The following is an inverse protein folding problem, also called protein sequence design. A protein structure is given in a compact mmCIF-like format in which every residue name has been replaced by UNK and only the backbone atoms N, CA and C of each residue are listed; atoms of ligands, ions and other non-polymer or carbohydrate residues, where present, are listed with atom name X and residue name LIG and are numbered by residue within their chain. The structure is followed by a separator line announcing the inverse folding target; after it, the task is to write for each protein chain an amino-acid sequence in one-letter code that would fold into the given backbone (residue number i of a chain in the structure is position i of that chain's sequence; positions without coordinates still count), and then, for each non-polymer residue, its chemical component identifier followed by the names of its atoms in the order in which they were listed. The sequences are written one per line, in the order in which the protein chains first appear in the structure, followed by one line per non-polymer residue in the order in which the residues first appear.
data_IF_105342160912
#
_entry.id   IF_105342160912
#
_cell.length_a   1.000
_cell.length_b   1.000
_cell.length_c   1.000
_cell.angle_alpha   90.00
_cell.angle_beta   90.00
_cell.angle_gamma   90.00
#
_symmetry.space_group_name_H-M   'P 1'
#
loop_
_entity.id
_entity.type
_entity.pdbx_description
1 polymer ?
#
# COMPACT_ATOMS: atom_id res chain seq x y z
N UNK A 1 57.52 -19.69 -39.29
CA UNK A 1 57.23 -19.27 -37.53
C UNK A 1 55.77 -18.68 -37.10
N UNK A 2 54.79 -19.69 -36.89
CA UNK A 2 53.38 -18.89 -36.36
C UNK A 2 53.59 -19.40 -35.03
N UNK A 3 53.65 -17.83 -33.90
CA UNK A 3 54.00 -18.09 -32.69
C UNK A 3 52.19 -18.19 -32.29
N UNK A 4 51.90 -19.25 -31.54
CA UNK A 4 50.73 -19.71 -30.98
C UNK A 4 50.75 -19.46 -29.44
N UNK A 5 49.60 -17.91 -29.67
CA UNK A 5 49.27 -17.48 -28.54
C UNK A 5 48.57 -18.50 -27.75
N UNK A 6 48.97 -18.87 -26.23
CA UNK A 6 48.20 -19.78 -25.16
C UNK A 6 47.25 -18.66 -24.80
N UNK A 7 46.08 -19.05 -24.64
CA UNK A 7 45.16 -18.52 -23.61
C UNK A 7 45.06 -19.12 -22.49
N UNK A 8 45.66 -18.22 -21.29
CA UNK A 8 45.37 -18.69 -20.02
C UNK A 8 43.94 -19.01 -19.89
N UNK A 9 43.11 -19.90 -20.15
CA UNK A 9 42.06 -20.03 -18.97
C UNK A 9 42.09 -19.65 -17.81
N UNK A 10 41.24 -18.69 -17.29
CA UNK A 10 41.34 -18.17 -15.98
C UNK A 10 41.01 -19.25 -15.21
N UNK A 11 40.97 -20.16 -14.77
CA UNK A 11 40.30 -21.29 -13.90
C UNK A 11 38.89 -20.54 -13.20
N UNK A 12 37.49 -20.84 -13.51
CA UNK A 12 36.40 -20.77 -12.76
C UNK A 12 36.45 -21.80 -11.65
N UNK A 13 36.63 -20.81 -10.61
CA UNK A 13 36.61 -21.16 -9.32
C UNK A 13 35.01 -21.62 -9.26
N UNK A 14 34.79 -23.08 -9.90
CA UNK A 14 32.96 -23.15 -9.85
C UNK A 14 33.28 -24.11 -8.42
N UNK A 15 32.00 -23.63 -7.79
CA UNK A 15 31.52 -24.28 -6.57
C UNK A 15 30.99 -25.36 -6.67
N UNK A 16 32.07 -26.17 -7.27
CA UNK A 16 31.72 -28.20 -7.69
C UNK A 16 30.91 -28.83 -6.92
N UNK A 17 29.90 -29.09 -6.56
CA UNK A 17 28.92 -30.10 -5.80
C UNK A 17 28.03 -29.31 -4.65
N UNK A 18 27.85 -27.50 -4.97
CA UNK A 18 26.64 -26.75 -4.38
C UNK A 18 25.94 -26.15 -5.61
N UNK A 19 24.62 -25.91 -5.31
CA UNK A 19 23.75 -25.40 -6.12
C UNK A 19 23.49 -23.79 -6.03
N UNK A 20 24.61 -23.15 -6.15
CA UNK A 20 25.19 -21.40 -5.74
C UNK A 20 25.46 -21.18 -7.42
N UNK A 21 24.33 -20.28 -7.62
CA UNK A 21 24.78 -19.34 -9.64
C UNK A 21 26.20 -18.48 -8.80
N UNK A 22 27.09 -18.44 -9.61
CA UNK A 22 28.11 -17.33 -9.38
C UNK A 22 29.29 -17.48 -8.84
N UNK A 23 29.77 -15.96 -8.83
CA UNK A 23 31.02 -16.92 -7.95
C UNK A 23 31.24 -15.83 -6.35
N UNK A 24 31.43 -16.75 -5.66
CA UNK A 24 31.51 -16.01 -3.76
C UNK A 24 32.34 -14.85 -4.28
N UNK A 25 32.27 -13.29 -3.84
CA UNK A 25 33.12 -12.70 -3.46
C UNK A 25 33.69 -12.82 -2.21
N UNK A 26 33.12 -12.88 -1.04
CA UNK A 26 33.18 -12.88 0.82
C UNK A 26 31.79 -13.05 0.98
N UNK A 27 32.40 -13.29 2.71
CA UNK A 27 31.58 -13.40 3.74
C UNK A 27 30.58 -12.46 3.52
N UNK A 28 28.82 -12.45 3.62
CA UNK A 28 28.05 -11.25 3.84
C UNK A 28 28.02 -11.35 5.79
N UNK A 29 27.38 -10.16 6.21
CA UNK A 29 27.37 -10.19 7.80
C UNK A 29 26.14 -11.14 8.10
N UNK A 30 26.69 -12.13 9.28
CA UNK A 30 25.51 -13.39 9.63
C UNK A 30 24.28 -12.48 10.70
N UNK A 31 24.94 -11.44 10.81
CA UNK A 31 23.77 -11.13 12.20
C UNK A 31 23.12 -10.02 11.35
N UNK A 32 21.31 -10.25 11.63
CA UNK A 32 20.45 -9.36 10.87
C UNK A 32 19.97 -8.41 12.67
N UNK A 33 19.98 -7.51 12.55
CA UNK A 33 19.04 -6.55 13.41
C UNK A 33 17.42 -6.47 12.80
N UNK A 34 17.09 -7.33 12.86
CA UNK A 34 15.45 -7.16 13.01
C UNK A 34 14.94 -5.64 13.33
N UNK A 35 14.56 -4.86 11.95
CA UNK A 35 14.07 -3.40 12.25
C UNK A 35 13.21 -3.61 13.37
N UNK A 36 13.94 -2.89 14.29
CA UNK A 36 12.87 -2.00 15.54
C UNK A 36 11.52 -1.72 14.70
N UNK A 37 11.07 -2.29 14.59
CA UNK A 37 9.57 -1.61 14.43
C UNK A 37 9.27 -0.06 14.80
N UNK A 38 10.14 0.63 15.28
CA UNK A 38 9.72 2.16 15.62
C UNK A 38 8.82 2.54 14.64
N UNK A 39 7.25 2.78 15.09
CA UNK A 39 6.05 2.89 15.35
C UNK A 39 5.30 3.32 13.89
N UNK A 40 5.52 1.91 13.25
CA UNK A 40 4.56 1.42 11.86
C UNK A 40 3.15 1.28 12.21
N UNK A 41 2.39 2.56 12.05
CA UNK A 41 1.58 2.13 11.79
C UNK A 41 0.59 1.42 10.91
N UNK A 42 0.78 -0.01 10.93
CA UNK A 42 0.39 -1.00 9.31
C UNK A 42 -0.79 0.04 9.00
N UNK A 43 -0.98 0.07 7.84
CA UNK A 43 -2.37 0.73 7.63
C UNK A 43 -3.49 -0.09 8.19
N UNK A 44 -3.17 -1.28 7.39
CA UNK A 44 -4.68 -2.21 8.29
C UNK A 44 -4.12 -3.68 7.31
N UNK A 45 -4.52 -4.50 8.33
CA UNK A 45 -4.35 -6.42 8.65
C UNK A 45 -6.34 -6.46 8.74
N UNK A 46 -6.12 -7.22 7.42
CA UNK A 46 -7.10 -7.97 7.31
C UNK A 46 -7.03 -9.60 7.58
N UNK A 47 -8.01 -9.99 8.53
CA UNK A 47 -8.04 -11.56 8.40
C UNK A 47 -9.45 -12.14 7.47
N UNK A 48 -9.33 -13.19 6.34
CA UNK A 48 -10.27 -13.16 5.21
C UNK A 48 -10.69 -14.35 5.76
N UNK A 49 -12.07 -15.10 5.99
CA UNK A 49 -12.71 -16.09 5.99
C UNK A 49 -12.43 -17.55 5.35
N UNK A 50 -10.63 -17.25 4.62
CA UNK A 50 -10.33 -18.47 4.30
C UNK A 50 -8.84 -18.98 5.67
N UNK A 51 -8.83 -17.61 5.89
CA UNK A 51 -7.42 -17.89 7.11
C UNK A 51 -6.36 -17.19 6.47
N UNK A 52 -6.52 -16.76 5.10
CA UNK A 52 -4.99 -15.76 4.75
C UNK A 52 -5.58 -14.34 5.02
N UNK A 53 -4.33 -13.55 5.15
CA UNK A 53 -4.07 -12.15 5.47
C UNK A 53 -3.92 -10.92 4.59
N UNK A 54 -4.66 -10.05 4.46
CA UNK A 54 -4.61 -8.96 3.50
C UNK A 54 -3.50 -7.91 4.38
N UNK A 55 -2.90 -7.61 3.59
CA UNK A 55 -2.03 -6.27 4.56
C UNK A 55 -1.95 -4.94 3.65
N UNK A 56 -2.68 -4.24 3.88
CA UNK A 56 -3.01 -2.78 3.29
C UNK A 56 -2.31 -1.58 3.13
N UNK A 57 -1.91 -0.83 2.60
CA UNK A 57 -0.56 -0.18 2.68
C UNK A 57 -1.32 1.21 2.20
N UNK A 58 -1.45 2.24 2.27
CA UNK A 58 -1.92 3.83 1.57
C UNK A 58 -1.01 4.48 0.86
N UNK A 59 -0.44 4.99 -0.26
CA UNK A 59 0.29 5.65 -0.52
C UNK A 59 0.12 6.59 -1.51
N UNK A 60 0.39 7.98 -1.55
CA UNK A 60 -0.25 9.04 -2.01
C UNK A 60 1.44 9.49 -2.66
N UNK A 61 2.03 9.21 -2.54
CA UNK A 61 3.45 9.00 -3.48
C UNK A 61 3.71 7.99 -4.35
N UNK A 62 4.87 7.87 -5.23
CA UNK A 62 5.48 7.15 -6.06
C UNK A 62 5.89 6.11 -5.26
N UNK A 63 4.99 5.22 -5.45
CA UNK A 63 5.61 3.64 -5.15
C UNK A 63 7.06 2.94 -5.35
N UNK A 64 8.29 2.72 -4.88
CA UNK A 64 10.01 2.85 -4.82
C UNK A 64 9.74 1.55 -5.00
N UNK A 65 11.53 0.95 -5.59
CA UNK A 65 11.73 -0.28 -5.05
C UNK A 65 12.28 -0.45 -3.33
N UNK A 66 12.64 0.90 -2.47
CA UNK A 66 12.58 0.82 -1.36
C UNK A 66 11.20 0.50 -0.34
N UNK A 67 10.11 1.08 -0.92
CA UNK A 67 8.63 0.60 -0.41
C UNK A 67 8.41 -0.59 -0.85
N UNK A 68 8.65 -1.04 -1.66
CA UNK A 68 8.57 -2.80 -2.10
C UNK A 68 9.35 -3.35 -0.96
N UNK A 69 10.78 -3.40 -0.38
CA UNK A 69 11.18 -4.00 0.59
C UNK A 69 10.74 -3.71 1.72
N UNK A 70 10.35 -2.51 2.56
CA UNK A 70 9.30 -2.67 3.20
C UNK A 70 8.53 -3.39 3.24
N UNK A 71 7.53 -3.42 2.53
CA UNK A 71 6.36 -4.37 2.54
C UNK A 71 6.52 -6.06 2.84
N UNK A 72 7.56 -5.87 1.76
CA UNK A 72 7.90 -7.40 2.01
C UNK A 72 8.95 -7.85 3.41
N UNK A 73 9.50 -6.55 4.10
CA UNK A 73 9.66 -7.02 5.52
C UNK A 73 8.59 -7.33 6.55
N UNK A 74 7.27 -5.80 6.37
CA UNK A 74 6.13 -6.75 7.15
C UNK A 74 5.51 -7.78 7.04
N UNK A 75 5.45 -8.17 5.44
CA UNK A 75 4.23 -9.48 5.23
C UNK A 75 5.54 -10.63 5.73
N UNK A 76 6.60 -10.23 5.88
CA UNK A 76 7.24 -11.90 5.95
C UNK A 76 7.35 -11.98 7.48
N UNK A 77 7.58 -10.84 8.42
CA UNK A 77 7.15 -10.48 10.10
C UNK A 77 6.16 -11.14 10.39
N UNK A 78 4.88 -10.56 9.70
CA UNK A 78 3.22 -10.87 10.35
C UNK A 78 3.37 -12.32 9.92
N UNK A 79 3.72 -12.96 8.57
CA UNK A 79 3.40 -14.33 8.51
C UNK A 79 4.29 -15.11 9.53
N UNK A 80 5.75 -14.76 10.00
CA UNK A 80 6.39 -15.72 10.61
C UNK A 80 5.65 -15.71 12.37
N UNK A 81 5.23 -14.51 12.57
CA UNK A 81 4.81 -14.30 13.96
C UNK A 81 3.21 -15.09 14.37
N UNK A 82 2.69 -15.32 12.86
CA UNK A 82 1.26 -15.53 13.27
C UNK A 82 1.19 -16.51 12.37
N UNK A 83 2.08 -17.45 11.67
CA UNK A 83 1.90 -18.28 10.96
C UNK A 83 0.82 -18.17 10.18
N UNK A 84 0.78 -17.28 9.57
CA UNK A 84 -0.16 -17.11 8.29
C UNK A 84 -0.20 -16.60 7.14
N UNK A 85 -0.46 -17.20 6.05
CA UNK A 85 0.02 -16.81 4.74
C UNK A 85 -0.66 -14.92 4.82
N UNK A 86 0.01 -14.09 4.71
CA UNK A 86 0.27 -12.92 4.49
C UNK A 86 0.22 -12.13 2.93
N UNK A 87 -0.65 -11.38 1.89
CA UNK A 87 -0.56 -10.97 0.72
C UNK A 87 -0.75 -9.27 1.49
N UNK A 88 0.19 -8.34 0.41
CA UNK A 88 0.09 -7.02 0.77
C UNK A 88 -0.79 -6.13 -0.47
N UNK A 89 -1.32 -5.50 -0.34
CA UNK A 89 -1.95 -4.62 -1.21
C UNK A 89 -1.98 -3.36 -1.44
N UNK A 90 -1.46 -2.45 -1.99
CA UNK A 90 -0.98 -1.12 -1.66
C UNK A 90 -2.01 0.16 -2.58
N UNK A 91 -3.27 0.50 -1.55
CA UNK A 91 -3.84 1.36 -2.26
C UNK A 91 -3.11 2.86 -2.71
N UNK A 92 -3.28 3.07 -4.12
CA UNK A 92 -2.76 4.45 -4.69
C UNK A 92 -3.62 5.28 -4.60
N UNK A 93 -3.57 6.79 -3.70
CA UNK A 93 -4.38 7.48 -3.85
C UNK A 93 -4.20 7.86 -5.28
N UNK A 94 -5.50 8.76 -5.96
CA UNK A 94 -5.22 9.51 -7.44
C UNK A 94 -3.64 10.31 -7.50
N UNK A 95 -3.31 10.92 -7.04
CA UNK A 95 -2.27 11.54 -6.62
C UNK A 95 -0.90 10.61 -7.49
N UNK A 96 -1.29 9.39 -6.77
CA UNK A 96 0.34 8.63 -7.75
C UNK A 96 0.70 8.47 -8.98
N UNK A 97 1.68 8.91 -9.02
CA UNK A 97 1.84 8.79 -10.77
C UNK A 97 2.92 7.14 -10.88
N UNK A 98 3.78 7.00 -10.42
CA UNK A 98 5.03 6.05 -10.65
C UNK A 98 4.76 4.74 -9.60
N UNK A 99 4.17 3.54 -10.00
CA UNK A 99 4.18 2.44 -9.30
C UNK A 99 4.83 1.64 -9.49
N UNK A 100 5.73 1.18 -8.69
CA UNK A 100 6.84 0.06 -9.08
C UNK A 100 5.78 -1.49 -8.05
N UNK A 101 5.27 -2.20 -8.79
CA UNK A 101 4.85 -3.13 -8.26
C UNK A 101 5.41 -4.88 -7.61
N UNK A 102 6.68 -5.01 -8.28
CA UNK A 102 7.62 -5.73 -8.19
C UNK A 102 9.18 -5.73 -8.00
N UNK A 103 9.89 -6.70 -7.57
CA UNK A 103 11.15 -6.74 -7.03
C UNK A 103 11.26 -7.98 -7.76
N UNK A 104 12.22 -7.83 -9.06
CA UNK A 104 12.40 -9.59 -9.76
C UNK A 104 13.47 -9.52 -8.98
N UNK A 105 13.81 -10.96 -8.41
CA UNK A 105 15.08 -11.12 -7.39
C UNK A 105 14.91 -12.91 -8.23
N UNK A 106 15.66 -13.34 -8.66
CA UNK A 106 15.77 -14.89 -9.21
C UNK A 106 15.58 -16.16 -8.54
N UNK A 107 15.65 -16.19 -6.88
CA UNK A 107 14.88 -17.05 -6.44
C UNK A 107 13.68 -16.79 -5.41
N UNK A 108 13.56 -15.53 -5.30
CA UNK A 108 12.67 -14.96 -4.83
C UNK A 108 11.87 -13.77 -4.70
N UNK A 109 10.99 -13.85 -5.82
CA UNK A 109 10.56 -12.51 -6.44
C UNK A 109 9.61 -12.10 -5.53
N UNK A 110 8.96 -10.68 -5.67
CA UNK A 110 8.50 -9.74 -4.35
C UNK A 110 7.38 -9.20 -5.26
N UNK A 111 5.94 -9.37 -5.20
CA UNK A 111 4.79 -8.80 -5.81
C UNK A 111 3.70 -8.15 -4.44
N UNK A 112 2.97 -6.99 -4.51
CA UNK A 112 2.01 -6.45 -4.51
C UNK A 112 0.57 -6.25 -5.27
N UNK A 113 -0.53 -6.35 -4.30
CA UNK A 113 -1.45 -5.49 -5.55
C UNK A 113 -1.51 -4.51 -5.63
N UNK A 114 -2.14 -4.44 -6.42
CA UNK A 114 -2.00 -2.62 -6.58
C UNK A 114 -3.77 -2.22 -6.90
N UNK A 115 -4.15 -1.36 -6.30
CA UNK A 115 -5.70 -0.63 -6.67
C UNK A 115 -5.12 1.04 -6.26
N UNK A 116 -5.85 1.15 -8.10
CA UNK A 116 -5.41 2.63 -8.45
C UNK A 116 -6.63 3.24 -8.44
N UNK A 117 -6.65 4.05 -6.73
CA UNK A 117 -7.95 5.01 -6.67
C UNK A 117 -8.28 6.13 -7.54
N UNK A 118 -7.34 6.58 -8.64
CA UNK A 118 -7.42 7.64 -9.86
C UNK A 118 -8.40 6.83 -11.22
N UNK A 119 -8.21 5.75 -10.90
CA UNK A 119 -9.72 4.88 -11.88
C UNK A 119 -10.86 5.05 -11.45
N UNK A 120 -11.00 5.38 -10.70
CA UNK A 120 -12.34 5.72 -10.06
C UNK A 120 -12.58 7.60 -9.75
N UNK A 121 -13.75 7.77 -10.11
CA UNK A 121 -14.68 8.86 -9.84
C UNK A 121 -15.52 8.95 -8.44
N UNK A 122 -14.64 9.99 -7.64
CA UNK A 122 -15.69 9.70 -6.08
C UNK A 122 -16.70 10.52 -6.17
N UNK A 123 -16.82 11.59 -7.38
CA UNK A 123 -18.33 12.80 -7.29
C UNK A 123 -19.41 11.45 -8.25
N UNK A 124 -18.98 10.27 -8.87
CA UNK A 124 -20.23 9.66 -10.05
C UNK A 124 -20.59 8.50 -8.67
N UNK A 125 -19.29 7.93 -7.36
CA UNK A 125 -19.58 7.12 -6.70
C UNK A 125 -20.70 7.46 -5.64
N UNK A 126 -20.24 9.23 -5.33
CA UNK A 126 -20.82 9.55 -3.92
C UNK A 126 -22.51 9.43 -4.59
N UNK A 127 -22.41 10.31 -6.10
CA UNK A 127 -23.80 10.40 -6.32
C UNK A 127 -24.76 8.97 -7.15
N UNK A 128 -24.38 8.05 -7.00
CA UNK A 128 -24.73 6.65 -7.45
C UNK A 128 -25.39 6.04 -5.99
N UNK A 129 -24.58 5.97 -5.39
CA UNK A 129 -24.59 5.41 -3.55
C UNK A 129 -26.13 6.54 -2.61
N UNK A 130 -25.90 7.77 -3.35
CA UNK A 130 -27.03 8.83 -2.63
C UNK A 130 -28.02 8.46 -3.15
N UNK A 131 -27.95 8.42 -4.60
CA UNK A 131 -29.29 7.78 -5.10
C UNK A 131 -30.10 6.42 -5.16
N UNK A 132 -29.39 5.40 -4.64
CA UNK A 132 -29.71 3.91 -4.25
C UNK A 132 -30.47 4.39 -2.55
N UNK A 133 -30.02 5.44 -2.24
CA UNK A 133 -30.32 5.48 -0.85
C UNK A 133 -32.03 6.18 -0.85
N UNK A 134 -31.51 7.12 -1.89
CA UNK A 134 -33.13 7.84 -2.05
C UNK A 134 -34.34 6.98 -2.60
N UNK A 135 -33.69 5.58 -2.99
CA UNK A 135 -34.89 4.69 -3.42
C UNK A 135 -34.83 4.20 -2.89
N UNK A 136 -34.46 3.95 -1.53
CA UNK A 136 -34.65 3.00 -0.54
C UNK A 136 -34.17 1.87 -0.60
N UNK A 137 -33.10 1.51 -1.18
CA UNK A 137 -32.44 0.39 -1.30
C UNK A 137 -31.27 0.31 -0.44
N UNK A 138 -30.44 -1.01 0.04
CA UNK A 138 -29.87 -1.06 0.59
C UNK A 138 -28.35 -0.88 -0.02
N UNK A 139 -27.61 -0.66 0.58
CA UNK A 139 -26.03 -0.93 0.23
C UNK A 139 -25.25 -2.25 0.24
N UNK A 140 -24.67 -2.47 -1.13
CA UNK A 140 -24.10 -3.93 -0.58
C UNK A 140 -22.81 -3.77 -0.22
N UNK A 141 -22.16 -4.98 -0.03
CA UNK A 141 -20.64 -4.63 1.13
C UNK A 141 -19.79 -4.43 0.17
N UNK A 142 -19.72 -4.13 -1.41
CA UNK A 142 -18.98 -4.01 -2.21
C UNK A 142 -18.83 -2.10 -2.39
N UNK A 143 -20.19 -2.08 -2.22
CA UNK A 143 -20.62 -0.29 -1.98
C UNK A 143 -20.35 0.22 -1.02
N UNK A 144 -20.67 -0.51 0.85
CA UNK A 144 -20.01 -0.06 1.51
C UNK A 144 -18.28 0.29 1.47
N UNK A 145 -17.75 -0.57 0.90
CA UNK A 145 -16.31 -0.40 0.84
C UNK A 145 -15.94 0.94 -0.16
N UNK A 146 -16.93 0.65 -1.09
CA UNK A 146 -16.15 2.10 -1.72
C UNK A 146 -16.43 3.29 -0.85
N UNK A 147 -17.38 3.29 0.06
CA UNK A 147 -17.74 4.64 1.06
C UNK A 147 -16.48 4.79 1.50
N UNK A 148 -16.26 3.85 2.28
CA UNK A 148 -14.38 4.06 2.63
C UNK A 148 -13.80 4.78 2.03
N UNK A 149 -13.58 4.59 0.57
CA UNK A 149 -12.33 4.83 -0.42
C UNK A 149 -12.72 6.11 -1.22
N UNK A 150 -13.77 6.49 -0.99
CA UNK A 150 -14.10 7.83 -1.65
C UNK A 150 -13.03 8.21 -1.70
N UNK A 151 -12.47 9.01 -0.74
CA UNK A 151 -11.42 9.99 -0.11
C UNK A 151 -10.39 9.97 -0.53
N UNK A 152 -10.20 8.46 -1.37
CA UNK A 152 -8.88 8.55 -2.05
C UNK A 152 -9.08 8.32 -3.47
N UNK A 153 -10.12 8.18 -4.00
CA UNK A 153 -10.27 8.47 -5.60
C UNK A 153 -10.19 9.88 -6.00
N UNK A 154 -9.86 10.22 -7.99
CA UNK A 154 -10.29 11.21 -8.06
C UNK A 154 -11.60 11.20 -8.34
N UNK A 155 -11.64 13.16 -8.38
CA UNK A 155 -12.72 13.96 -8.45
C UNK A 155 -12.81 15.59 -8.39
N UNK A 156 -13.51 16.37 -8.13
CA UNK A 156 -13.95 17.80 -8.62
C UNK A 156 -13.69 17.85 -6.95
N UNK A 157 -14.16 17.66 -5.99
CA UNK A 157 -14.97 18.21 -5.14
C UNK A 157 -13.35 17.78 -3.55
N UNK A 158 -13.16 18.20 -2.83
CA UNK A 158 -12.11 18.25 -1.74
C UNK A 158 -12.22 17.47 -1.18
N UNK A 159 -11.27 16.18 -0.84
CA UNK A 159 -10.74 15.58 0.10
C UNK A 159 -11.65 15.65 1.59
N UNK A 160 -11.58 16.52 2.16
CA UNK A 160 -11.72 17.20 3.14
C UNK A 160 -14.04 17.03 2.77
N UNK A 161 -14.28 17.25 2.07
CA UNK A 161 -16.54 17.02 1.16
C UNK A 161 -16.25 15.79 1.13
N UNK A 162 -15.31 14.89 0.75
CA UNK A 162 -15.57 13.61 0.61
C UNK A 162 -15.24 12.57 1.56
N UNK A 163 -14.84 12.99 2.33
CA UNK A 163 -14.90 12.51 4.06
C UNK A 163 -15.99 12.42 4.49
N UNK A 164 -16.58 13.86 4.71
CA UNK A 164 -17.89 14.47 4.77
C UNK A 164 -18.73 13.38 4.36
N UNK A 165 -19.24 13.42 2.96
CA UNK A 165 -20.06 12.38 2.26
C UNK A 165 -19.88 10.90 2.62
N UNK A 166 -18.92 10.06 2.36
CA UNK A 166 -18.60 8.89 2.98
C UNK A 166 -19.54 8.96 4.63
N UNK A 167 -19.11 10.20 5.38
CA UNK A 167 -19.82 10.16 6.55
C UNK A 167 -21.22 9.88 6.73
N UNK A 168 -21.68 10.57 6.02
CA UNK A 168 -23.44 11.33 6.06
C UNK A 168 -23.57 9.78 5.45
N UNK A 169 -23.62 9.18 4.21
CA UNK A 169 -23.76 7.74 3.72
C UNK A 169 -23.52 6.74 4.75
N UNK A 170 -22.49 6.64 4.99
CA UNK A 170 -22.52 5.78 6.21
C UNK A 170 -23.43 5.83 7.61
N UNK A 171 -24.05 6.85 7.89
CA UNK A 171 -24.51 7.19 8.83
C UNK A 171 -26.14 6.75 8.71
N UNK A 172 -26.54 7.12 7.43
CA UNK A 172 -27.61 6.60 6.39
C UNK A 172 -28.11 4.99 6.79
N UNK A 173 -26.99 4.33 6.89
CA UNK A 173 -26.94 2.85 6.98
C UNK A 173 -27.03 2.46 8.20
N UNK A 174 -26.43 2.96 9.32
CA UNK A 174 -26.19 2.69 10.46
C UNK A 174 -27.22 1.32 11.29
N UNK A 175 -28.59 1.94 10.64
CA UNK A 175 -29.89 1.16 11.06
C UNK A 175 -30.07 -0.11 10.62
N UNK A 176 -29.36 -0.30 9.38
CA UNK A 176 -29.35 -1.40 8.58
C UNK A 176 -28.01 -2.72 9.13
N UNK A 177 -27.04 -2.01 9.63
CA UNK A 177 -25.66 -2.78 9.84
C UNK A 177 -25.53 -3.21 11.19
N UNK A 178 -24.76 -4.10 11.30
CA UNK A 178 -24.26 -4.56 12.78
C UNK A 178 -23.46 -3.09 13.55
N UNK A 179 -23.75 -3.19 14.43
CA UNK A 179 -23.03 -2.05 15.57
C UNK A 179 -21.78 -2.14 14.95
N UNK A 180 -20.92 -3.40 15.45
CA UNK A 180 -19.31 -3.61 15.24
C UNK A 180 -18.91 -3.38 14.04
N UNK A 181 -19.87 -3.54 12.85
CA UNK A 181 -19.35 -3.08 11.46
C UNK A 181 -19.10 -1.44 11.22
N UNK A 182 -20.50 -0.89 12.06
CA UNK A 182 -20.30 0.73 12.09
C UNK A 182 -19.36 0.94 12.70
N UNK A 183 -18.77 0.95 13.61
CA UNK A 183 -17.55 1.15 14.33
C UNK A 183 -16.47 0.86 13.60
N UNK A 184 -16.61 -0.19 13.18
CA UNK A 184 -15.27 -0.47 12.22
C UNK A 184 -15.08 0.27 10.84
N UNK A 185 -15.89 0.61 10.33
CA UNK A 185 -16.01 1.74 9.28
C UNK A 185 -15.89 2.83 9.73
N UNK A 186 -16.19 3.42 10.84
CA UNK A 186 -15.55 4.96 10.90
C UNK A 186 -14.79 4.87 11.40
N UNK A 187 -13.80 4.12 12.10
CA UNK A 187 -12.27 3.96 12.39
C UNK A 187 -11.57 3.78 11.34
N UNK A 188 -11.97 3.39 10.14
CA UNK A 188 -11.61 3.47 8.96
C UNK A 188 -11.23 4.86 8.49
N UNK A 189 -12.65 5.14 8.44
CA UNK A 189 -13.03 6.91 7.62
C UNK A 189 -12.25 7.77 8.45
N UNK A 190 -12.53 7.69 9.76
CA UNK A 190 -11.20 8.58 10.63
C UNK A 190 -9.54 8.40 10.72
N UNK A 191 -9.26 7.42 10.30
CA UNK A 191 -7.84 6.97 10.19
C UNK A 191 -7.09 7.57 8.05
N UNK A 192 -8.32 7.47 7.89
CA UNK A 192 -8.01 7.85 6.36
C UNK A 192 -8.38 9.48 6.32
N UNK A 193 -9.13 10.14 7.32
CA UNK A 193 -9.43 11.53 7.83
C UNK A 193 -8.05 12.17 8.01
N UNK A 194 -7.47 11.43 9.01
CA UNK A 194 -6.08 12.32 9.56
C UNK A 194 -5.24 11.79 8.67
N UNK A 195 -5.05 10.82 8.45
CA UNK A 195 -3.80 10.92 7.12
C UNK A 195 -3.92 12.31 6.00
N UNK A 196 -4.82 12.07 5.78
CA UNK A 196 -5.76 13.56 4.12
C UNK A 196 -4.96 14.37 5.16
N UNK A 197 -5.52 14.96 6.42
CA UNK A 197 -5.55 16.36 7.37
C UNK A 197 -3.90 16.63 7.21
N UNK A 198 -3.20 15.82 8.23
CA UNK A 198 -2.28 15.66 8.07
C UNK A 198 -0.69 16.06 6.98
N UNK A 199 -1.33 15.37 5.31
CA UNK A 199 -0.81 15.82 4.24
C UNK A 199 -1.16 16.92 4.20
N UNK A 200 -2.22 17.66 4.07
CA UNK A 200 -2.73 19.36 3.88
C UNK A 200 -2.06 20.07 4.63
N UNK A 201 -1.74 19.92 6.03
CA UNK A 201 -0.70 21.06 6.71
C UNK A 201 0.61 20.89 6.39
N UNK A 202 1.25 19.49 5.86
CA UNK A 202 2.36 19.35 5.41
C UNK A 202 3.01 20.22 4.20
N UNK A 203 1.57 20.29 3.21
CA UNK A 203 1.81 21.02 2.27
C UNK A 203 1.40 22.23 2.14
N UNK A 204 1.00 22.77 3.54
CA UNK A 204 0.79 24.59 3.63
C UNK A 204 1.70 24.92 4.22
N UNK A 205 2.72 24.38 5.37
CA UNK A 205 3.73 24.46 5.58
C UNK A 205 5.20 24.48 4.98
N UNK A 206 5.54 23.45 3.68
CA UNK A 206 6.25 23.79 2.66
C UNK A 206 6.00 24.88 2.21
N UNK A 207 4.39 25.21 1.23
CA UNK A 207 4.02 26.55 0.75
C UNK A 207 4.71 27.62 1.54
N UNK A 208 4.35 27.65 2.74
CA UNK A 208 4.73 28.73 3.98
C UNK A 208 6.28 29.05 3.72
N UNK A 209 6.86 28.03 3.90
CA UNK A 209 8.73 27.95 3.53
C UNK A 209 8.79 28.30 2.24
N UNK A 210 8.21 28.23 0.91
CA UNK A 210 8.75 28.36 -0.36
C UNK A 210 8.40 29.99 -0.59
N UNK A 211 7.59 30.64 0.12
CA UNK A 211 7.41 32.28 0.00
C UNK A 211 8.96 32.86 -0.38
N UNK A 212 9.12 33.72 -0.68
CA UNK A 212 10.30 34.43 -0.85
C UNK A 212 10.14 35.63 -0.24
N UNK A 213 11.58 35.34 0.37
CA UNK A 213 11.83 36.48 1.94
C UNK A 213 11.92 38.01 1.14
N UNK A 214 11.27 38.53 0.02
CA UNK A 214 11.06 39.62 -0.42
C UNK A 214 9.44 40.41 -0.57
N UNK A 215 9.36 40.80 0.62
CA UNK A 215 8.27 41.66 0.66
C UNK A 215 8.48 42.98 2.19
#
# INVERSE_FOLDING_TARGET
MKRRKKNKRQGRAGTEGYPLEGTVKGMAPTEAVFLEVKDYLADFNYEMSDGTWKHLEFESDSISEEDLRRFRAYEAVLSYQYQVEVSTYVLCTSKVRVIKSSLDQEMNPYRVGVLRMKDHNADEVIRTLEEKQKAGEDLERGELLKVLLISLMEGETSQAVRIKKSLEILKREQGKLEEREVLSMESVLYALAMKVLKEEESKAEKRENLKPCWS
#
